data_IF_217158007610
#
_entry.id   IF_217158007610
#
_cell.length_a   1.000
_cell.length_b   1.000
_cell.length_c   1.000
_cell.angle_alpha   90.00
_cell.angle_beta   90.00
_cell.angle_gamma   90.00
#
_symmetry.space_group_name_H-M   'P 1'
#
loop_
_entity.id
_entity.type
_entity.pdbx_description
1 polymer ?
#
# COMPACT_ATOMS: atom_id res chain seq x y z
N UNK A 1 -2.76 15.50 1.58
CA UNK A 1 -3.44 17.06 1.28
C UNK A 1 -5.28 16.75 1.69
N UNK A 2 -5.81 16.10 0.93
CA UNK A 2 -7.37 15.75 1.71
C UNK A 2 -7.79 15.50 2.79
N UNK A 3 -6.80 14.58 3.44
CA UNK A 3 -6.82 14.56 5.50
C UNK A 3 -6.66 16.05 5.63
N UNK A 4 -5.88 17.18 5.24
CA UNK A 4 -6.03 18.00 6.17
C UNK A 4 -6.72 19.45 5.55
N UNK A 5 -7.59 19.02 4.56
CA UNK A 5 -9.02 19.61 3.74
C UNK A 5 -9.93 18.96 4.39
N UNK A 6 -10.09 18.05 5.12
CA UNK A 6 -11.35 17.64 5.65
C UNK A 6 -12.68 18.29 4.89
N UNK A 7 -12.59 18.13 3.60
CA UNK A 7 -13.84 18.37 3.03
C UNK A 7 -14.87 17.28 2.69
N UNK A 8 -16.05 18.11 3.01
CA UNK A 8 -17.09 16.58 2.74
C UNK A 8 -17.64 16.00 1.48
N UNK A 9 -16.89 16.60 0.91
CA UNK A 9 -17.00 15.95 -0.95
C UNK A 9 -16.24 15.01 -0.76
N UNK A 10 -15.15 14.61 0.13
CA UNK A 10 -14.14 13.79 0.02
C UNK A 10 -14.24 12.43 1.14
N UNK A 11 -15.17 13.54 2.53
CA UNK A 11 -15.50 12.23 3.75
C UNK A 11 -16.51 11.41 3.30
N UNK A 12 -17.19 11.10 1.90
CA UNK A 12 -18.33 10.17 1.56
C UNK A 12 -17.24 8.97 0.46
N UNK A 13 -16.14 8.90 0.55
CA UNK A 13 -14.73 8.41 0.03
C UNK A 13 -13.96 7.30 1.27
N UNK A 14 -13.98 8.11 2.00
CA UNK A 14 -13.06 7.72 3.37
C UNK A 14 -14.32 6.50 4.02
N UNK A 15 -12.77 4.82 3.64
CA UNK A 15 -13.32 4.03 4.42
C UNK A 15 -13.61 3.73 5.72
N UNK A 16 -12.91 4.75 6.72
CA UNK A 16 -12.93 4.26 8.19
C UNK A 16 -13.69 5.97 8.86
N UNK A 17 -14.93 6.54 7.91
CA UNK A 17 -15.34 7.72 8.63
C UNK A 17 -15.29 7.86 9.99
N UNK A 18 -15.41 6.71 11.49
CA UNK A 18 -15.14 7.29 12.17
C UNK A 18 -13.45 7.40 12.94
N UNK A 19 -13.28 7.40 12.35
CA UNK A 19 -11.40 7.29 12.46
C UNK A 19 -10.69 8.86 11.81
N UNK A 20 -10.37 9.75 12.98
CA UNK A 20 -9.52 10.92 12.18
C UNK A 20 -8.76 11.47 12.77
N UNK A 21 -7.65 11.57 11.92
CA UNK A 21 -6.31 12.03 12.69
C UNK A 21 -6.10 13.81 12.60
N UNK A 22 -5.54 14.09 14.26
CA UNK A 22 -5.86 14.88 14.38
C UNK A 22 -4.38 16.19 13.49
N UNK A 23 -4.16 17.61 13.03
CA UNK A 23 -3.45 18.30 12.72
C UNK A 23 -1.94 17.81 12.99
N UNK A 24 -2.05 17.62 14.31
CA UNK A 24 -0.80 17.88 15.25
C UNK A 24 -0.26 15.87 15.01
N UNK A 25 -1.04 15.26 15.45
CA UNK A 25 -1.27 13.51 14.90
C UNK A 25 -0.37 13.34 13.34
N UNK A 26 -1.24 14.05 12.49
CA UNK A 26 -0.50 14.03 10.99
C UNK A 26 1.30 14.80 10.90
N UNK A 27 0.99 15.65 11.36
CA UNK A 27 2.66 16.75 11.32
C UNK A 27 3.42 15.47 12.60
N UNK A 28 3.36 14.56 13.66
CA UNK A 28 4.24 14.37 14.24
C UNK A 28 4.34 12.57 13.00
N UNK A 29 3.73 12.28 12.58
CA UNK A 29 3.71 11.14 11.42
C UNK A 29 5.02 11.65 10.28
N UNK A 30 4.52 13.04 9.78
CA UNK A 30 5.26 13.22 8.50
C UNK A 30 6.69 13.70 9.50
N UNK A 31 6.72 14.19 10.17
CA UNK A 31 8.02 14.36 11.10
C UNK A 31 8.92 13.27 11.61
N UNK A 32 8.14 12.25 11.94
CA UNK A 32 8.94 10.75 11.91
C UNK A 32 9.31 9.94 10.65
N UNK A 33 8.42 10.17 9.91
CA UNK A 33 8.64 9.93 8.43
C UNK A 33 10.20 10.45 7.76
N UNK A 34 9.97 11.97 7.79
CA UNK A 34 10.95 13.11 7.17
C UNK A 34 12.79 12.10 8.48
N UNK A 35 12.29 11.77 9.69
CA UNK A 35 13.88 11.63 10.21
C UNK A 35 13.76 10.04 9.87
N UNK A 36 13.03 9.41 9.78
CA UNK A 36 13.56 7.92 8.79
C UNK A 36 14.10 8.56 8.20
N UNK A 37 13.50 9.01 6.76
CA UNK A 37 13.97 9.10 5.07
C UNK A 37 15.87 9.94 5.40
N UNK A 38 15.53 10.46 6.27
CA UNK A 38 17.36 11.12 6.63
C UNK A 38 18.17 10.61 6.76
N UNK A 39 17.91 9.67 8.26
CA UNK A 39 18.91 9.12 8.90
C UNK A 39 18.70 7.48 8.68
N UNK A 40 17.98 6.65 7.84
CA UNK A 40 17.76 5.31 7.21
C UNK A 40 17.89 5.48 5.81
N UNK A 41 17.16 6.20 5.12
CA UNK A 41 17.09 5.60 3.50
C UNK A 41 17.55 6.34 2.71
N UNK A 42 18.38 7.78 3.04
CA UNK A 42 19.55 8.66 2.80
C UNK A 42 20.94 7.90 2.88
N UNK A 43 21.29 7.43 3.99
CA UNK A 43 22.65 6.69 4.00
C UNK A 43 22.22 6.01 3.44
N UNK A 44 21.33 4.45 3.26
CA UNK A 44 21.50 3.89 2.38
C UNK A 44 21.65 3.77 0.87
N UNK A 45 21.28 4.48 0.41
CA UNK A 45 20.93 5.04 -0.94
C UNK A 45 22.33 5.63 -1.47
N UNK A 46 23.31 6.38 -0.36
CA UNK A 46 24.21 7.14 -0.79
C UNK A 46 25.24 5.47 -1.00
N UNK A 47 25.39 4.67 0.11
CA UNK A 47 25.80 3.26 0.15
C UNK A 47 25.68 2.21 -0.56
N UNK A 48 24.40 2.33 -1.54
CA UNK A 48 23.89 1.49 -2.63
C UNK A 48 24.36 1.68 -4.18
N UNK A 49 25.40 2.85 -3.72
CA UNK A 49 25.90 3.04 -5.14
C UNK A 49 26.65 2.18 -5.53
N UNK A 50 27.88 1.28 -5.16
CA UNK A 50 28.28 0.03 -5.79
C UNK A 50 27.58 -0.71 -5.78
N UNK A 51 26.65 -1.30 -5.13
CA UNK A 51 25.76 -2.41 -5.35
C UNK A 51 24.59 -2.03 -6.97
N UNK A 52 24.47 -1.01 -7.05
CA UNK A 52 24.28 -0.20 -8.24
C UNK A 52 25.09 -0.89 -9.47
N UNK A 53 26.08 0.15 -9.41
CA UNK A 53 27.40 -0.36 -10.43
C UNK A 53 27.37 -2.51 -10.35
N UNK A 54 27.27 -3.05 -9.31
CA UNK A 54 27.62 -4.32 -9.52
C UNK A 54 26.42 -5.24 -9.85
N UNK A 55 25.00 -4.69 -9.91
CA UNK A 55 23.76 -4.94 -11.05
C UNK A 55 24.09 -4.90 -12.12
N UNK A 56 25.14 -3.67 -12.33
CA UNK A 56 24.97 -3.15 -13.98
C UNK A 56 23.69 -2.51 -14.07
N UNK A 57 23.06 -1.73 -13.30
CA UNK A 57 22.57 -0.58 -13.91
C UNK A 57 22.97 0.48 -14.67
N UNK A 58 22.74 0.62 -15.76
CA UNK A 58 23.62 1.64 -16.57
C UNK A 58 23.23 3.34 -16.76
N UNK A 59 23.92 3.88 -16.96
CA UNK A 59 23.77 5.82 -16.89
C UNK A 59 23.98 6.24 -18.07
N UNK A 60 24.47 5.38 -19.08
CA UNK A 60 24.95 5.23 -20.20
C UNK A 60 23.54 5.50 -21.23
N UNK A 61 23.60 6.66 -22.67
CA UNK A 61 23.00 6.57 -23.65
C UNK A 61 23.64 5.39 -24.84
N UNK A 62 22.77 5.00 -25.44
CA UNK A 62 21.02 5.29 -25.43
C UNK A 62 20.04 5.18 -24.55
N UNK A 63 18.96 6.14 -24.47
CA UNK A 63 17.80 5.92 -23.15
C UNK A 63 17.04 4.47 -23.57
N UNK A 64 16.68 3.77 -23.04
CA UNK A 64 15.69 2.99 -22.72
C UNK A 64 14.79 2.70 -24.02
N UNK A 65 14.82 1.65 -24.52
CA UNK A 65 13.34 1.64 -25.97
C UNK A 65 11.62 1.69 -24.38
N UNK A 66 10.64 2.00 -24.93
CA UNK A 66 9.64 2.32 -24.20
C UNK A 66 8.82 0.87 -24.20
N UNK A 67 9.40 -0.05 -24.82
CA UNK A 67 9.47 -1.50 -24.86
C UNK A 67 10.42 -2.21 -23.98
N UNK A 68 11.43 -2.10 -23.65
CA UNK A 68 12.42 -2.36 -22.14
C UNK A 68 11.64 -1.77 -21.22
N UNK A 69 11.47 -0.76 -21.35
CA UNK A 69 10.99 -0.10 -20.12
C UNK A 69 9.62 -0.73 -19.70
N UNK A 70 8.71 -1.31 -20.19
CA UNK A 70 7.45 -1.69 -19.86
C UNK A 70 7.44 -2.75 -19.29
N UNK A 71 8.35 -4.01 -20.30
CA UNK A 71 8.43 -5.11 -19.75
C UNK A 71 9.55 -5.08 -18.37
N UNK A 72 10.56 -4.58 -18.15
CA UNK A 72 11.17 -4.21 -16.96
C UNK A 72 10.25 -3.67 -16.07
N UNK A 73 9.34 -2.88 -16.03
CA UNK A 73 8.46 -2.96 -14.81
C UNK A 73 7.25 -3.80 -14.77
N UNK A 74 7.03 -4.67 -15.72
CA UNK A 74 6.33 -6.04 -15.39
C UNK A 74 6.69 -6.59 -14.84
N UNK A 75 8.11 -7.36 -15.39
CA UNK A 75 8.98 -8.07 -13.92
C UNK A 75 8.72 -7.68 -12.64
N UNK A 76 9.10 -6.21 -12.84
CA UNK A 76 9.54 -5.72 -11.32
C UNK A 76 8.59 -5.68 -10.29
N UNK A 77 7.13 -5.18 -10.97
CA UNK A 77 5.66 -5.72 -9.79
C UNK A 77 5.61 -7.30 -9.77
N UNK A 78 5.82 -7.80 -10.66
CA UNK A 78 5.53 -9.84 -10.52
C UNK A 78 6.58 -10.01 -9.23
N UNK A 79 7.89 -9.68 -9.20
CA UNK A 79 8.62 -10.14 -8.30
C UNK A 79 8.95 -9.63 -7.13
N UNK A 80 8.62 -8.07 -6.92
CA UNK A 80 8.44 -7.21 -6.16
C UNK A 80 7.42 -7.95 -5.06
N UNK A 81 6.31 -7.68 -6.12
CA UNK A 81 4.47 -8.25 -5.04
C UNK A 81 4.42 -9.47 -4.36
N UNK A 82 5.71 -10.42 -5.27
CA UNK A 82 5.60 -12.05 -4.95
C UNK A 82 6.48 -12.30 -3.58
N UNK A 83 7.52 -11.39 -3.88
CA UNK A 83 9.14 -11.29 -2.66
C UNK A 83 8.44 -10.64 -1.78
N UNK A 84 8.03 -9.44 -1.53
CA UNK A 84 6.99 -8.90 -0.14
C UNK A 84 6.18 -9.19 0.02
N UNK A 85 5.31 -10.33 -0.32
CA UNK A 85 3.76 -11.13 0.23
C UNK A 85 4.49 -11.89 1.15
N UNK A 86 5.75 -12.74 0.83
CA UNK A 86 6.33 -13.56 1.80
C UNK A 86 6.96 -12.91 2.88
N UNK A 87 7.93 -12.17 3.00
CA UNK A 87 8.53 -11.14 3.82
C UNK A 87 7.48 -10.53 4.59
N UNK A 88 6.45 -9.98 3.90
CA UNK A 88 5.15 -9.29 4.93
C UNK A 88 4.69 -9.86 5.96
N UNK A 89 4.05 -11.16 5.38
CA UNK A 89 3.58 -12.22 5.77
C UNK A 89 5.01 -13.11 6.89
N UNK A 90 6.03 -13.24 6.80
CA UNK A 90 6.82 -13.28 7.87
C UNK A 90 6.69 -12.68 8.78
N UNK A 91 6.77 -11.19 8.84
CA UNK A 91 6.95 -10.07 9.57
C UNK A 91 5.76 -10.11 10.57
N UNK A 92 4.06 -10.65 10.01
CA UNK A 92 3.02 -10.91 10.80
C UNK A 92 3.54 -12.30 11.64
N UNK A 93 3.63 -13.07 11.02
CA UNK A 93 3.64 -14.97 11.13
C UNK A 93 4.43 -14.98 12.61
N UNK A 94 6.00 -14.51 12.96
CA UNK A 94 6.40 -14.51 13.98
C UNK A 94 6.12 -13.53 14.93
N UNK A 95 5.70 -13.12 16.23
CA UNK A 95 4.96 -12.27 17.33
C UNK A 95 6.44 -11.57 17.52
N UNK A 96 7.42 -11.68 17.38
CA UNK A 96 8.78 -10.81 17.59
C UNK A 96 9.00 -10.15 16.35
N UNK A 97 8.87 -10.17 15.15
CA UNK A 97 8.62 -9.78 13.98
C UNK A 97 7.83 -8.83 14.05
N UNK A 98 6.34 -8.59 13.96
CA UNK A 98 5.41 -7.87 14.65
C UNK A 98 5.31 -7.11 15.62
N UNK A 99 5.59 -7.24 17.26
CA UNK A 99 5.85 -6.67 17.63
C UNK A 99 7.31 -5.61 18.12
N UNK A 100 8.19 -6.19 17.23
CA UNK A 100 9.54 -5.50 17.27
C UNK A 100 9.10 -4.38 15.85
N UNK A 101 8.88 -4.78 14.82
CA UNK A 101 9.77 -4.02 13.62
C UNK A 101 8.15 -3.83 13.05
N UNK A 102 7.04 -4.36 12.82
CA UNK A 102 5.81 -3.85 12.23
C UNK A 102 4.69 -3.52 12.60
N UNK A 103 4.95 -3.54 13.63
CA UNK A 103 3.96 -3.14 15.05
C UNK A 103 3.90 -1.48 14.67
N UNK A 104 4.67 -0.36 14.46
CA UNK A 104 4.98 0.62 14.12
C UNK A 104 4.51 1.07 12.92
N UNK A 105 4.44 0.21 11.44
CA UNK A 105 3.39 0.17 10.43
C UNK A 105 2.23 -0.01 10.74
N UNK A 106 1.19 -0.75 11.64
CA UNK A 106 0.20 -0.81 11.95
C UNK A 106 -0.22 -0.09 13.75
N UNK A 107 0.55 1.07 13.67
CA UNK A 107 0.30 1.95 14.47
C UNK A 107 -0.98 3.07 14.04
N UNK A 108 -1.18 3.16 12.77
CA UNK A 108 -2.31 3.98 11.87
C UNK A 108 -3.41 2.80 11.30
N UNK A 109 -3.91 2.16 12.56
CA UNK A 109 -5.20 1.35 12.24
C UNK A 109 -6.22 1.86 11.13
N UNK A 110 -6.57 3.04 10.32
CA UNK A 110 -7.02 3.82 9.75
C UNK A 110 -5.74 4.72 9.41
N UNK A 111 -5.17 3.76 7.76
CA UNK A 111 -4.07 4.61 7.03
C UNK A 111 -4.30 5.66 6.45
N UNK A 112 -3.23 6.55 6.40
CA UNK A 112 -3.56 7.82 5.82
C UNK A 112 -2.08 8.13 4.96
N UNK A 113 -2.01 8.58 3.72
CA UNK A 113 -1.09 8.50 2.73
C UNK A 113 0.19 8.94 3.26
N UNK A 114 0.36 9.82 4.02
CA UNK A 114 1.28 9.90 4.96
C UNK A 114 2.03 9.08 5.82
N UNK A 115 1.25 8.18 6.21
CA UNK A 115 1.45 7.14 7.06
C UNK A 115 1.82 5.48 6.37
N UNK A 116 2.33 6.11 4.73
CA UNK A 116 2.79 4.68 3.56
C UNK A 116 4.15 4.84 3.84
N UNK A 117 5.00 5.49 4.17
CA UNK A 117 6.34 5.23 4.92
C UNK A 117 6.31 4.96 6.59
N UNK A 118 5.45 5.44 6.76
CA UNK A 118 5.90 5.05 7.96
C UNK A 118 5.67 3.67 8.95
N UNK A 119 7.32 3.34 9.22
CA UNK A 119 7.46 2.43 9.53
C UNK A 119 9.17 2.46 10.50
N UNK A 120 9.56 1.09 11.35
CA UNK A 120 10.59 0.67 11.46
C UNK A 120 11.50 1.13 10.48
N UNK A 121 12.51 1.32 11.18
CA UNK A 121 13.76 1.25 10.26
C UNK A 121 14.21 0.08 9.23
N UNK A 122 13.77 -1.20 10.05
CA UNK A 122 14.60 -2.23 9.73
C UNK A 122 13.45 -3.24 8.58
N UNK A 123 11.61 -2.89 8.67
CA UNK A 123 10.78 -2.95 7.87
C UNK A 123 11.49 -2.46 6.80
N UNK A 124 11.64 -0.84 6.74
CA UNK A 124 12.27 -0.50 5.36
C UNK A 124 13.11 -1.05 4.90
N UNK A 125 14.34 -1.99 5.10
CA UNK A 125 14.89 -2.65 4.58
C UNK A 125 14.86 -4.09 4.54
N UNK A 126 13.69 -4.30 5.06
CA UNK A 126 12.96 -6.43 4.78
C UNK A 126 12.47 -5.87 3.70
N UNK A 127 11.36 -4.92 3.53
CA UNK A 127 10.74 -4.81 2.63
C UNK A 127 10.91 -4.29 1.40
N UNK A 128 12.11 -3.19 1.47
CA UNK A 128 12.90 -2.97 0.42
C UNK A 128 13.42 -3.59 -0.34
N UNK A 129 13.98 -4.67 0.17
CA UNK A 129 15.14 -5.90 -0.28
C UNK A 129 13.94 -6.38 -1.07
N UNK A 130 12.76 -6.59 -1.77
CA UNK A 130 11.33 -7.18 -2.76
C UNK A 130 11.83 -6.20 -3.87
N UNK A 131 11.78 -4.96 -3.73
CA UNK A 131 11.85 -4.00 -4.29
C UNK A 131 13.06 -3.64 -5.40
N UNK A 132 14.07 -4.28 -5.07
CA UNK A 132 15.38 -4.27 -5.38
C UNK A 132 15.48 -5.76 -5.88
N UNK A 133 14.83 -6.66 -6.05
CA UNK A 133 14.94 -8.18 -6.41
C UNK A 133 14.84 -8.05 -8.03
N UNK A 134 13.79 -6.88 -8.59
CA UNK A 134 13.18 -7.31 -10.40
C UNK A 134 14.18 -6.13 -10.70
N UNK A 135 14.83 -5.58 -10.47
CA UNK A 135 16.00 -4.79 -10.96
C UNK A 135 17.36 -5.55 -10.82
N UNK A 136 18.02 -6.49 -9.91
CA UNK A 136 18.76 -7.45 -9.60
C UNK A 136 18.38 -8.85 -10.71
N UNK A 137 17.62 -9.19 -10.81
CA UNK A 137 17.19 -10.71 -11.91
C UNK A 137 17.37 -9.79 -13.40
N UNK A 138 16.90 -8.42 -13.54
CA UNK A 138 16.60 -8.14 -14.70
C UNK A 138 17.16 -6.55 -15.15
N UNK A 139 18.51 -6.24 -14.70
CA UNK A 139 19.53 -4.84 -14.62
C UNK A 139 18.88 -3.86 -15.67
N UNK A 140 18.99 -2.76 -15.61
CA UNK A 140 17.92 -1.63 -16.37
C UNK A 140 18.72 -0.57 -16.70
N UNK A 141 18.19 0.27 -17.47
CA UNK A 141 18.70 1.64 -17.24
C UNK A 141 18.32 2.28 -16.00
N UNK A 142 19.35 3.51 -15.84
CA UNK A 142 18.83 4.08 -14.50
C UNK A 142 17.71 4.95 -14.65
N UNK A 143 17.58 5.19 -16.03
CA UNK A 143 16.00 5.92 -15.61
C UNK A 143 14.83 4.49 -15.62
N UNK A 144 14.40 3.88 -15.85
CA UNK A 144 13.38 2.72 -15.61
C UNK A 144 13.76 2.63 -14.21
N UNK A 145 15.02 2.39 -13.77
CA UNK A 145 15.16 1.94 -12.16
C UNK A 145 14.40 3.15 -11.10
N UNK A 146 14.58 4.50 -11.16
CA UNK A 146 14.06 5.84 -10.98
C UNK A 146 12.29 5.27 -11.16
N UNK A 147 11.52 5.20 -12.04
CA UNK A 147 10.55 5.32 -12.42
C UNK A 147 9.86 4.23 -11.96
N UNK A 148 10.44 2.97 -11.75
CA UNK A 148 10.24 1.94 -10.77
C UNK A 148 9.29 2.49 -9.32
N UNK A 149 10.56 3.10 -8.93
CA UNK A 149 10.77 3.54 -7.31
C UNK A 149 9.42 4.83 -7.43
N UNK A 150 9.45 5.55 -8.36
CA UNK A 150 8.16 6.50 -8.17
C UNK A 150 6.73 5.81 -8.63
N UNK A 151 7.24 5.09 -9.17
CA UNK A 151 5.86 3.67 -9.28
C UNK A 151 5.27 3.38 -7.64
N UNK A 152 6.45 2.62 -7.77
CA UNK A 152 5.96 2.14 -5.98
C UNK A 152 5.80 2.78 -4.83
N UNK A 153 6.26 3.94 -4.86
CA UNK A 153 5.95 5.13 -3.93
C UNK A 153 4.75 5.55 -4.11
N UNK A 154 4.37 6.22 -5.42
CA UNK A 154 2.90 6.20 -5.67
C UNK A 154 1.65 5.02 -5.34
N UNK A 155 2.15 3.79 -5.73
CA UNK A 155 1.17 3.16 -5.54
C UNK A 155 0.70 2.69 -3.87
N UNK A 156 2.20 2.66 -3.06
CA UNK A 156 1.83 2.73 -1.51
C UNK A 156 1.16 3.57 -1.03
N UNK A 157 1.14 4.93 -1.84
CA UNK A 157 0.07 6.43 -1.05
C UNK A 157 -1.15 6.24 -1.15
N UNK A 158 -1.47 5.56 -2.70
CA UNK A 158 -2.54 4.69 -2.84
C UNK A 158 -3.13 4.08 -2.44
N UNK A 159 -2.76 2.49 -1.90
CA UNK A 159 -3.27 1.85 -0.77
C UNK A 159 -3.09 2.09 0.38
N UNK A 160 -2.27 2.77 1.05
CA UNK A 160 -2.79 3.52 2.64
C UNK A 160 -3.41 4.77 2.52
N UNK A 161 -4.39 5.19 1.23
CA UNK A 161 -4.94 6.75 1.26
C UNK A 161 -5.75 6.82 2.30
N UNK A 162 -6.73 5.85 2.44
CA UNK A 162 -7.63 5.73 3.29
C UNK A 162 -9.01 5.73 2.57
N UNK A 163 -9.17 6.21 1.50
CA UNK A 163 -10.09 6.30 0.70
C UNK A 163 -9.76 5.67 -0.60
N UNK A 164 -12.05 5.19 -0.76
CA UNK A 164 -12.02 4.87 -2.01
C UNK A 164 -12.85 5.25 -3.09
N UNK A 165 -11.85 5.86 -4.25
CA UNK A 165 -12.65 6.83 -5.37
C UNK A 165 -13.14 6.11 -5.99
N UNK A 166 -14.20 6.60 -6.61
CA UNK A 166 -14.94 5.97 -8.24
C UNK A 166 -13.62 5.62 -9.14
N UNK A 167 -12.53 6.54 -9.50
CA UNK A 167 -10.84 6.37 -10.12
C UNK A 167 -9.85 5.36 -9.74
N UNK A 168 -10.48 4.85 -8.48
CA UNK A 168 -9.55 3.91 -7.92
C UNK A 168 -9.03 2.64 -8.84
N UNK A 169 -7.64 2.35 -8.62
CA UNK A 169 -7.19 1.37 -9.97
C UNK A 169 -7.80 -0.09 -9.78
N UNK A 170 -7.94 -0.29 -8.47
CA UNK A 170 -8.62 -1.45 -7.44
C UNK A 170 -10.05 -1.82 -8.64
N UNK A 171 -10.96 -0.66 -9.42
CA UNK A 171 -12.01 -0.75 -10.03
C UNK A 171 -11.79 -1.30 -11.91
N UNK A 172 -10.57 -1.08 -11.90
CA UNK A 172 -9.97 -1.37 -13.60
C UNK A 172 -9.27 -2.37 -13.93
N UNK A 173 -8.12 -2.76 -12.46
CA UNK A 173 -6.74 -3.33 -12.56
C UNK A 173 -7.43 -4.73 -11.94
N UNK A 174 -7.79 -5.85 -12.59
CA UNK A 174 -8.18 -7.19 -11.86
C UNK A 174 -6.58 -7.15 -10.82
N UNK A 175 -7.36 -8.22 -9.96
CA UNK A 175 -6.29 -8.96 -8.57
C UNK A 175 -5.41 -7.50 -8.07
N UNK A 176 -6.07 -5.75 -8.58
CA UNK A 176 -5.30 -5.06 -7.47
C UNK A 176 -5.93 -4.76 -6.18
N UNK A 177 -4.73 -4.84 -5.26
CA UNK A 177 -5.58 -4.83 -4.03
C UNK A 177 -6.24 -3.52 -3.70
N UNK A 178 -5.35 -2.19 -3.77
CA UNK A 178 -6.10 -1.26 -4.08
C UNK A 178 -6.02 -0.89 -2.22
N UNK A 179 -6.58 0.56 -1.56
CA UNK A 179 -7.29 1.14 -0.91
C UNK A 179 -8.12 -0.14 0.72
N UNK A 180 -9.06 -0.30 0.06
CA UNK A 180 -9.75 -0.88 0.56
C UNK A 180 -9.33 -2.54 1.31
N UNK A 181 -8.37 -3.25 0.69
CA UNK A 181 -7.86 -4.41 0.57
C UNK A 181 -6.68 -4.05 2.07
N UNK A 182 -6.09 -2.68 1.89
CA UNK A 182 -4.81 -2.95 2.71
C UNK A 182 -5.54 -2.01 3.59
N UNK A 183 -6.39 -1.42 3.64
CA UNK A 183 -7.08 -0.95 5.11
C UNK A 183 -7.82 -1.76 5.93
N UNK A 184 -8.23 -2.95 5.38
CA UNK A 184 -8.88 -4.24 6.19
C UNK A 184 -7.78 -4.89 6.57
N UNK A 185 -6.46 -5.10 6.17
CA UNK A 185 -5.18 -5.27 6.81
C UNK A 185 -4.67 -4.86 8.19
N UNK A 186 -5.09 -3.23 8.27
CA UNK A 186 -4.67 -2.68 8.94
C UNK A 186 -5.56 -2.36 10.22
N UNK A 187 -6.64 -1.80 10.05
CA UNK A 187 -7.76 -2.12 10.89
C UNK A 187 -7.44 -3.86 11.97
N UNK A 188 -7.44 -4.98 11.39
CA UNK A 188 -7.05 -6.09 11.84
C UNK A 188 -5.66 -6.47 12.81
N UNK A 189 -4.87 -5.60 12.33
CA UNK A 189 -3.66 -5.39 12.98
C UNK A 189 -2.95 -6.86 13.59
N UNK A 190 -1.98 -6.90 14.36
CA UNK A 190 -1.52 -8.42 15.10
C UNK A 190 -2.07 -9.51 14.55
N UNK A 191 -3.58 -9.55 14.96
CA UNK A 191 -4.28 -10.83 14.41
C UNK A 191 -4.38 -10.87 13.08
N UNK A 192 -4.13 -10.30 12.39
CA UNK A 192 -3.87 -10.06 10.67
C UNK A 192 -3.36 -11.37 10.12
N UNK A 193 -3.74 -12.66 10.23
CA UNK A 193 -3.50 -13.51 8.71
C UNK A 193 -3.75 -13.79 7.62
N UNK A 194 -4.10 -12.17 7.01
CA UNK A 194 -4.81 -12.18 5.89
C UNK A 194 -4.47 -10.74 5.05
N UNK A 195 -3.95 -10.91 3.95
CA UNK A 195 -4.36 -9.34 3.17
C UNK A 195 -2.61 -9.08 3.06
N UNK A 196 -1.32 -9.89 2.89
CA UNK A 196 -0.22 -9.68 2.94
C UNK A 196 0.38 -9.05 1.12
N UNK A 197 -0.30 -8.99 0.35
CA UNK A 197 -0.49 -8.53 -0.94
C UNK A 197 0.18 -6.91 -0.90
N UNK A 198 1.29 -6.57 -1.74
CA UNK A 198 1.86 -5.56 -1.53
C UNK A 198 0.94 -4.63 -3.09
N UNK A 199 0.73 -5.40 -3.63
CA UNK A 199 0.04 -4.82 -5.28
C UNK A 199 -0.89 -4.98 -5.78
N UNK A 200 -1.05 -6.99 -5.87
CA UNK A 200 -1.66 -7.95 -6.26
C UNK A 200 -1.98 -8.84 -5.33
N UNK A 201 -3.57 -8.92 -5.39
CA UNK A 201 -3.96 -9.89 -4.52
C UNK A 201 -3.85 -11.96 -4.98
N UNK A 202 -3.15 -11.59 -5.70
CA UNK A 202 -3.06 -13.36 -5.98
C UNK A 202 -2.24 -14.23 -5.47
N UNK A 203 -1.06 -13.81 -5.11
CA UNK A 203 -0.52 -14.41 -3.51
C UNK A 203 -1.72 -15.02 -2.50
N UNK A 204 -2.08 -13.60 -2.28
CA UNK A 204 -3.21 -14.22 -1.13
C UNK A 204 -4.26 -14.89 -1.67
N UNK A 205 -4.81 -15.18 -2.37
CA UNK A 205 -5.51 -16.19 -3.52
C UNK A 205 -5.22 -17.29 -3.19
N UNK A 206 -3.84 -17.35 -4.06
CA UNK A 206 -3.32 -18.82 -3.98
C UNK A 206 -3.00 -19.57 -2.82
N UNK A 207 -2.88 -18.70 -1.41
CA UNK A 207 -2.47 -19.18 -0.32
C UNK A 207 -3.38 -19.29 0.84
N UNK A 208 -4.59 -18.99 0.06
CA UNK A 208 -5.84 -18.23 0.82
C UNK A 208 -5.63 -17.29 1.76
N UNK A 209 -4.94 -16.87 1.76
CA UNK A 209 -4.65 -15.61 2.52
C UNK A 209 -5.83 -14.53 2.75
N UNK A 210 -6.45 -14.20 1.90
CA UNK A 210 -8.02 -13.19 1.69
C UNK A 210 -9.00 -13.66 2.05
N UNK A 211 -9.37 -14.66 2.65
CA UNK A 211 -10.70 -15.58 3.11
C UNK A 211 -11.30 -14.49 4.21
N UNK A 212 -10.47 -14.06 5.50
CA UNK A 212 -11.09 -13.07 6.29
C UNK A 212 -11.82 -12.09 5.57
N UNK A 213 -10.89 -11.21 4.78
CA UNK A 213 -11.47 -9.78 3.86
C UNK A 213 -12.86 -10.45 3.10
N UNK A 214 -12.09 -11.69 2.57
CA UNK A 214 -13.68 -11.96 1.69
C UNK A 214 -15.09 -12.29 2.82
N UNK A 215 -14.90 -12.97 3.33
CA UNK A 215 -16.11 -12.78 4.97
C UNK A 215 -16.70 -11.18 5.06
N UNK A 216 -15.83 -10.56 5.16
CA UNK A 216 -15.84 -9.57 6.01
C UNK A 216 -17.10 -8.56 4.68
N UNK A 217 -15.96 -8.61 3.82
CA UNK A 217 -17.05 -7.91 2.86
C UNK A 217 -18.11 -8.75 2.57
N UNK A 218 -18.41 -10.00 2.47
CA UNK A 218 -20.07 -10.18 2.46
C UNK A 218 -20.88 -10.07 3.48
N UNK A 219 -20.49 -10.22 4.73
CA UNK A 219 -21.14 -9.53 6.02
C UNK A 219 -21.62 -8.14 5.40
N UNK A 220 -20.43 -7.30 5.33
CA UNK A 220 -20.94 -5.88 4.84
C UNK A 220 -21.53 -5.38 3.80
N UNK A 221 -21.65 -6.40 2.61
CA UNK A 221 -22.59 -6.53 1.73
C UNK A 221 -24.01 -6.47 1.52
N UNK A 222 -24.10 -7.71 2.70
CA UNK A 222 -25.60 -8.55 3.02
C UNK A 222 -26.18 -7.19 4.03
N UNK A 223 -25.62 -6.57 4.98
CA UNK A 223 -26.04 -5.65 6.00
C UNK A 223 -26.16 -4.35 5.14
N UNK A 224 -25.65 -4.08 4.02
CA UNK A 224 -25.82 -2.98 3.28
C UNK A 224 -27.13 -2.97 2.58
N UNK A 225 -27.00 -4.42 2.17
CA UNK A 225 -28.78 -4.65 0.99
C UNK A 225 -29.69 -4.76 2.34
N UNK A 226 -29.58 -5.72 3.39
CA UNK A 226 -30.61 -5.27 4.62
C UNK A 226 -31.02 -3.71 4.56
N UNK A 227 -30.33 -2.39 4.89
CA UNK A 227 -30.36 -1.24 5.11
C UNK A 227 -31.28 -0.66 3.82
N UNK A 228 -30.92 -0.99 2.55
CA UNK A 228 -31.54 -0.76 1.41
C UNK A 228 -32.98 -1.44 1.27
N UNK A 229 -33.53 -2.43 2.01
CA UNK A 229 -34.23 -2.87 1.86
C UNK A 229 -35.52 -2.88 2.69
N UNK A 230 -34.78 -2.26 3.88
CA UNK A 230 -35.94 -1.88 5.02
C UNK A 230 -36.19 -0.63 4.79
N UNK A 231 -35.29 0.71 3.95
CA UNK A 231 -35.37 2.02 3.48
C UNK A 231 -36.75 1.93 2.47
N UNK A 232 -36.42 1.05 1.38
CA UNK A 232 -37.46 1.16 0.45
C UNK A 232 -39.13 0.36 1.09
N UNK A 233 -39.49 -0.15 2.22
CA UNK A 233 -39.97 -0.95 2.53
C UNK A 233 -41.18 0.40 3.39
N UNK A 234 -39.94 1.41 4.50
CA UNK A 234 -40.23 1.94 5.33
C UNK A 234 -40.85 3.69 4.61
N UNK A 235 -40.89 3.62 3.16
CA UNK A 235 -40.78 4.98 2.28
C UNK A 235 -40.53 6.39 2.86
N UNK A 236 -39.27 6.01 3.77
CA UNK A 236 -38.80 7.43 3.64
C UNK A 236 -38.01 7.18 2.60
N UNK A 237 -38.23 8.87 1.93
CA UNK A 237 -37.41 9.18 0.84
C UNK A 237 -36.01 9.32 1.01
N UNK A 238 -34.80 9.13 0.14
CA UNK A 238 -33.33 8.22 0.36
C UNK A 238 -32.99 9.99 0.60
N UNK A 239 -32.47 9.78 1.61
CA UNK A 239 -31.31 10.64 2.42
C UNK A 239 -29.87 10.81 1.81
N UNK A 240 -30.29 10.13 0.13
CA UNK A 240 -29.20 11.30 -0.36
C UNK A 240 -29.72 11.90 -1.88
N UNK A 241 -29.82 13.40 -1.38
CA UNK A 241 -30.11 13.99 -2.84
C UNK A 241 -28.85 15.06 -3.13
N UNK A 242 -27.71 13.79 -3.80
CA UNK A 242 -27.00 14.73 -4.60
C UNK A 242 -27.37 15.57 -5.51
N UNK A 243 -27.48 17.35 -5.54
CA UNK A 243 -27.25 18.01 -6.66
C UNK A 243 -25.96 18.35 -6.31
#
# INVERSE_FOLDING_TARGET
MIELLRSKKFEIYKIQPKTTLTFSEMMECYRKVLMTFVFAVGPLQLFSYPIIEWVGIRTSLPLPSASEVFWQLVVYFVVEDYANYWLHRMLHHYKWGYDKIHSVHHEYVAPISFAAPYAHWAEIIILGLASFLGPLLVPCHMFTFLLWFVLRQIEAIETHSGYEFPWSPSKYIPFYGGAIYHDYHHFVGESCHSNFASVFTYCDYIYGTDKGFRYQKEVFEKRREKLRMEEKVNGSAPLFKSE
#
